data_IF_486737914506
#
_entry.id   IF_486737914506
#
_cell.length_a   1.000
_cell.length_b   1.000
_cell.length_c   1.000
_cell.angle_alpha   90.00
_cell.angle_beta   90.00
_cell.angle_gamma   90.00
#
_symmetry.space_group_name_H-M   'P 1'
#
loop_
_entity.id
_entity.type
_entity.pdbx_description
1 polymer ?
#
# COMPACT_ATOMS: atom_id res chain seq x y z
N UNK A 1 15.90 -6.39 0.56
CA UNK A 1 14.80 -6.17 1.04
C UNK A 1 14.25 -5.79 2.54
N UNK A 2 15.54 -5.64 3.40
CA UNK A 2 15.81 -5.14 4.41
C UNK A 2 15.68 -3.59 5.00
N UNK A 3 15.69 -2.88 3.70
CA UNK A 3 15.84 -1.88 3.75
C UNK A 3 14.06 -1.20 3.33
N UNK A 4 13.87 -1.74 2.55
CA UNK A 4 12.08 -1.49 2.88
C UNK A 4 11.01 -1.16 4.32
N UNK A 5 11.12 -2.11 4.88
CA UNK A 5 10.89 -2.50 6.52
C UNK A 5 11.03 -1.16 7.39
N UNK A 6 12.44 -1.22 7.17
CA UNK A 6 13.48 0.12 7.90
C UNK A 6 12.77 1.41 7.44
N UNK A 7 12.41 1.31 6.52
CA UNK A 7 12.17 2.72 5.85
C UNK A 7 10.46 3.37 6.26
N UNK A 8 9.66 2.46 6.22
CA UNK A 8 8.30 2.58 6.91
C UNK A 8 8.46 2.33 8.41
N UNK A 9 9.25 1.64 9.03
CA UNK A 9 9.25 1.64 10.59
C UNK A 9 9.85 2.99 11.11
N UNK A 10 10.60 3.71 9.97
CA UNK A 10 11.18 4.52 10.69
C UNK A 10 9.94 6.09 10.15
N UNK A 11 8.78 5.58 9.28
CA UNK A 11 7.48 6.66 9.16
C UNK A 11 6.51 6.69 9.85
N UNK A 12 5.95 5.18 10.88
CA UNK A 12 5.23 4.63 11.43
C UNK A 12 4.97 6.16 11.62
N UNK A 13 4.95 7.26 12.98
CA UNK A 13 3.82 8.08 13.53
C UNK A 13 3.28 8.54 11.71
N UNK A 14 3.45 9.16 11.23
CA UNK A 14 3.25 9.71 9.94
C UNK A 14 2.24 8.92 9.07
N UNK A 15 2.66 7.33 9.36
CA UNK A 15 1.98 6.81 8.54
C UNK A 15 0.86 6.19 9.63
N UNK A 16 0.66 6.79 10.81
CA UNK A 16 -0.56 6.45 11.71
C UNK A 16 -1.18 7.78 11.56
N UNK A 17 -0.90 8.88 11.04
CA UNK A 17 -1.63 9.83 10.55
C UNK A 17 -2.33 9.74 9.37
N UNK A 18 -1.93 8.95 8.36
CA UNK A 18 -2.41 8.95 6.94
C UNK A 18 -3.29 7.78 6.95
N UNK A 19 -3.47 7.06 7.89
CA UNK A 19 -4.42 5.99 8.36
C UNK A 19 -5.96 6.36 8.35
N UNK A 20 -6.47 7.37 8.67
CA UNK A 20 -7.81 7.64 8.45
C UNK A 20 -8.24 8.08 7.27
N UNK A 21 -7.45 8.76 6.57
CA UNK A 21 -7.09 9.65 5.65
C UNK A 21 -6.93 9.20 4.45
N UNK A 22 -6.26 8.21 4.09
CA UNK A 22 -5.79 7.20 3.04
C UNK A 22 -6.07 5.92 3.19
N UNK A 23 -4.99 5.37 4.21
CA UNK A 23 -4.81 3.74 3.96
C UNK A 23 -6.40 3.02 4.28
N UNK A 24 -6.82 3.53 5.49
CA UNK A 24 -8.43 2.90 6.19
C UNK A 24 -9.20 2.68 4.91
N UNK A 25 -9.82 3.80 4.19
CA UNK A 25 -10.69 3.97 3.35
C UNK A 25 -10.45 3.37 2.05
N UNK A 26 -9.07 3.22 1.46
CA UNK A 26 -8.86 2.33 0.77
C UNK A 26 -8.60 0.90 1.41
N UNK A 27 -8.26 0.56 2.46
CA UNK A 27 -8.04 -1.09 2.82
C UNK A 27 -9.76 -1.48 3.10
N UNK A 28 -10.39 -0.53 3.44
CA UNK A 28 -11.70 -1.23 3.67
C UNK A 28 -12.86 -1.07 2.19
N UNK A 29 -12.42 -0.28 1.11
CA UNK A 29 -12.68 -0.46 -0.01
C UNK A 29 -11.78 -1.72 -0.94
N UNK A 30 -11.11 -2.40 -0.41
CA UNK A 30 -10.13 -3.70 -0.74
C UNK A 30 -11.32 -5.05 -0.84
N UNK A 31 -11.71 -4.43 0.48
CA UNK A 31 -12.18 -5.66 1.51
C UNK A 31 -13.17 -5.92 1.04
N UNK A 32 -14.33 -4.43 0.61
CA UNK A 32 -15.75 -4.62 0.17
C UNK A 32 -15.38 -5.33 -1.32
N UNK A 33 -14.71 -4.64 -1.63
CA UNK A 33 -14.62 -5.17 -3.50
C UNK A 33 -14.20 -7.03 -3.22
N UNK A 34 -13.11 -7.03 -2.93
CA UNK A 34 -12.65 -8.54 -2.31
C UNK A 34 -13.90 -9.33 -1.87
N UNK A 35 -15.08 -8.89 -1.81
CA UNK A 35 -16.19 -9.94 -1.55
C UNK A 35 -15.91 -10.81 -0.58
N UNK A 36 -14.97 -10.73 0.85
CA UNK A 36 -15.03 -11.67 1.78
C UNK A 36 -16.21 -12.17 2.73
N UNK A 37 -16.52 -13.28 2.65
CA UNK A 37 -17.37 -14.42 3.61
C UNK A 37 -17.21 -14.64 4.58
N UNK A 38 -17.96 -14.80 5.97
CA UNK A 38 -18.09 -15.63 6.87
C UNK A 38 -16.69 -16.97 6.98
N UNK A 39 -15.94 -17.19 7.72
CA UNK A 39 -15.03 -18.37 7.82
C UNK A 39 -14.11 -18.36 6.79
N UNK A 40 -13.92 -17.42 6.24
CA UNK A 40 -12.63 -17.74 5.09
C UNK A 40 -11.58 -17.37 5.86
N UNK A 41 -10.65 -17.69 5.50
CA UNK A 41 -9.21 -17.95 5.97
C UNK A 41 -8.44 -16.77 4.61
N UNK A 42 -7.78 -16.03 5.26
CA UNK A 42 -7.25 -14.29 4.76
C UNK A 42 -6.01 -14.60 4.47
N UNK A 43 -5.04 -14.27 3.74
CA UNK A 43 -3.49 -13.72 3.84
C UNK A 43 -3.42 -12.56 3.23
N UNK A 44 -3.05 -11.47 4.25
CA UNK A 44 -3.09 -10.08 3.87
C UNK A 44 -1.66 -9.88 3.78
N UNK A 45 -0.94 -9.32 2.72
CA UNK A 45 0.52 -9.15 2.02
C UNK A 45 0.85 -7.88 2.11
N UNK A 46 2.16 -7.76 3.04
CA UNK A 46 2.19 -6.40 2.71
C UNK A 46 1.00 -5.17 4.12
N UNK A 47 0.89 -5.72 5.10
CA UNK A 47 -0.41 -5.12 5.31
C UNK A 47 0.00 -3.82 6.53
N UNK A 48 0.69 -3.65 6.29
CA UNK A 48 1.42 -2.61 7.53
C UNK A 48 0.91 -2.49 8.72
N UNK A 49 0.22 -1.42 9.00
CA UNK A 49 -1.20 -1.27 10.17
C UNK A 49 -2.30 -1.90 10.12
N UNK A 50 -2.24 -2.86 9.14
CA UNK A 50 -3.55 -3.42 9.52
C UNK A 50 -4.77 -2.58 8.48
N UNK A 51 -4.70 -1.81 7.66
CA UNK A 51 -5.59 -1.19 6.91
C UNK A 51 -6.65 -1.61 6.29
N UNK A 52 -6.11 -3.30 5.80
CA UNK A 52 -6.96 -3.83 5.01
C UNK A 52 -7.17 -5.18 6.00
N UNK A 53 -5.82 -5.80 7.03
CA UNK A 53 -6.01 -6.89 7.64
C UNK A 53 -7.58 -6.55 8.18
N UNK A 54 -7.55 -5.76 8.88
CA UNK A 54 -8.38 -5.38 10.46
C UNK A 54 -10.08 -5.57 10.02
N UNK A 55 -10.44 -4.87 8.49
CA UNK A 55 -11.94 -4.74 7.44
C UNK A 55 -11.60 -6.11 7.38
N UNK A 56 -10.13 -6.71 7.12
CA UNK A 56 -10.91 -8.24 6.65
C UNK A 56 -11.23 -9.32 7.48
N UNK A 57 -10.91 -9.07 8.69
CA UNK A 57 -10.87 -10.37 9.83
C UNK A 57 -12.13 -9.69 10.65
N UNK A 58 -12.76 -8.78 10.25
CA UNK A 58 -14.48 -8.59 10.90
C UNK A 58 -15.25 -8.88 9.72
N UNK A 59 -14.78 -9.14 8.12
CA UNK A 59 -15.70 -9.60 7.54
C UNK A 59 -15.47 -11.05 7.62
N UNK A 60 -14.52 -11.38 7.58
CA UNK A 60 -14.48 -13.14 8.10
C UNK A 60 -14.82 -13.49 9.29
N UNK A 61 -15.30 -12.64 10.39
CA UNK A 61 -16.02 -12.86 11.58
C UNK A 61 -14.85 -13.72 12.53
N UNK A 62 -15.59 -14.37 13.61
CA UNK A 62 -14.58 -15.72 14.42
C UNK A 62 -14.52 -17.17 14.12
N UNK A 63 -15.40 -17.23 12.82
CA UNK A 63 -15.25 -18.81 12.38
C UNK A 63 -13.93 -18.60 11.56
N UNK A 64 -13.99 -17.01 10.59
CA UNK A 64 -12.46 -17.10 9.55
C UNK A 64 -11.21 -17.07 10.26
N UNK A 65 -10.16 -17.06 9.27
CA UNK A 65 -8.55 -16.59 9.83
C UNK A 65 -7.99 -15.43 9.29
N UNK A 66 -7.38 -14.10 9.35
CA UNK A 66 -6.71 -13.18 8.97
C UNK A 66 -4.98 -13.77 9.42
N UNK A 67 -4.27 -13.91 8.14
CA UNK A 67 -3.01 -13.66 8.02
C UNK A 67 -2.57 -12.38 7.70
N UNK A 68 -1.87 -11.84 8.49
CA UNK A 68 -0.93 -10.38 7.94
C UNK A 68 0.11 -10.24 8.27
N UNK A 69 1.07 -10.06 7.03
CA UNK A 69 2.39 -10.07 7.16
C UNK A 69 2.75 -8.56 6.82
N UNK A 70 4.07 -8.76 7.03
CA UNK A 70 4.82 -7.56 6.79
C UNK A 70 6.16 -7.60 6.59
N UNK A 71 7.05 -6.83 6.67
CA UNK A 71 8.75 -6.55 7.11
C UNK A 71 9.07 -5.23 8.02
N UNK A 72 8.28 -4.57 8.31
CA UNK A 72 7.76 -3.21 9.00
C UNK A 72 7.36 -3.66 10.47
N UNK A 73 8.05 -4.15 11.38
CA UNK A 73 7.59 -4.46 12.88
C UNK A 73 7.06 -3.54 13.23
N UNK A 74 7.42 -2.39 13.44
CA UNK A 74 6.91 -1.52 14.01
C UNK A 74 5.57 -0.78 13.61
N UNK A 75 4.81 -1.43 12.39
CA UNK A 75 3.69 -1.02 11.82
C UNK A 75 2.84 -2.04 12.30
N UNK A 76 3.37 -3.26 12.42
CA UNK A 76 2.73 -4.50 12.86
C UNK A 76 2.54 -4.34 14.19
N UNK A 77 3.56 -3.85 15.16
CA UNK A 77 3.00 -3.48 16.32
C UNK A 77 1.86 -2.25 16.41
N UNK A 78 1.72 -1.37 15.70
CA UNK A 78 0.54 -0.60 15.94
C UNK A 78 -0.94 -1.39 15.17
N UNK A 79 -0.92 -2.48 14.50
CA UNK A 79 -2.04 -3.33 13.65
C UNK A 79 -2.24 -4.26 14.85
N UNK A 80 -1.39 -4.70 15.84
CA UNK A 80 -1.57 -5.28 17.26
C UNK A 80 -2.41 -4.76 17.82
N UNK A 81 -1.99 -3.46 18.01
CA UNK A 81 -2.49 -2.76 18.84
C UNK A 81 -3.62 -2.10 18.57
N UNK A 82 -4.22 -2.00 17.71
CA UNK A 82 -5.36 -1.40 17.01
C UNK A 82 -6.25 -2.75 16.63
N UNK A 83 -5.94 -3.71 17.06
CA UNK A 83 -6.65 -4.97 16.62
C UNK A 83 -7.33 -6.07 17.73
N UNK A 84 -6.74 -5.67 18.74
CA UNK A 84 -6.77 -6.35 20.18
C UNK A 84 -8.41 -7.20 20.26
N UNK A 85 -9.36 -6.81 19.68
CA UNK A 85 -10.33 -7.28 19.84
C UNK A 85 -11.06 -8.46 18.39
N UNK A 86 -10.10 -8.26 17.98
CA UNK A 86 -9.95 -9.47 16.83
C UNK A 86 -9.20 -10.51 17.37
N UNK A 87 -9.42 -11.73 17.66
CA UNK A 87 -8.75 -13.02 18.22
C UNK A 87 -8.13 -13.89 16.91
N UNK A 88 -9.17 -13.71 15.87
CA UNK A 88 -8.88 -14.31 14.78
C UNK A 88 -8.47 -13.29 13.58
N UNK A 89 -7.24 -12.33 13.80
CA UNK A 89 -6.43 -11.60 13.15
C UNK A 89 -4.66 -11.62 13.97
N UNK A 90 -4.22 -12.18 13.10
CA UNK A 90 -2.86 -12.63 13.52
C UNK A 90 -1.88 -11.66 12.28
N UNK A 91 -0.91 -11.19 13.18
CA UNK A 91 0.38 -9.95 12.60
C UNK A 91 1.71 -11.13 13.06
N UNK A 92 2.39 -11.00 11.64
CA UNK A 92 3.41 -11.55 12.05
C UNK A 92 4.25 -10.51 10.88
N UNK A 93 6.10 -10.72 11.84
CA UNK A 93 6.99 -10.17 10.83
C UNK A 93 7.71 -11.10 9.89
N UNK A 94 7.35 -10.84 8.61
CA UNK A 94 7.38 -12.19 7.97
C UNK A 94 7.74 -11.25 6.41
N UNK A 95 9.03 -12.18 5.51
CA UNK A 95 9.06 -12.05 4.34
C UNK A 95 8.35 -12.33 3.34
N UNK A 96 7.31 -11.55 2.54
CA UNK A 96 6.14 -12.21 1.49
C UNK A 96 6.67 -13.33 0.77
N UNK A 97 8.18 -12.83 0.10
CA UNK A 97 8.24 -13.74 -1.12
C UNK A 97 9.03 -15.50 -0.23
N UNK A 98 9.02 -15.72 0.76
CA UNK A 98 9.06 -16.60 1.44
C UNK A 98 7.78 -17.31 2.57
N UNK A 99 6.94 -16.92 2.67
CA UNK A 99 6.20 -17.27 3.20
C UNK A 99 5.24 -18.53 2.42
N UNK A 100 5.34 -19.56 3.39
CA UNK A 100 4.80 -20.95 2.23
C UNK A 100 3.55 -21.18 2.59
N UNK A 101 2.68 -20.47 3.67
CA UNK A 101 1.68 -21.56 3.96
C UNK A 101 0.24 -21.20 2.72
N UNK A 102 -0.32 -22.29 2.95
CA UNK A 102 -1.15 -22.42 1.59
C UNK A 102 -3.06 -22.28 1.85
N UNK A 103 -3.63 -22.54 0.89
CA UNK A 103 -5.41 -22.88 1.27
C UNK A 103 -5.93 -21.56 1.89
N UNK A 104 -5.55 -20.63 1.11
CA UNK A 104 -6.28 -19.07 1.43
C UNK A 104 -7.48 -19.43 0.37
N UNK A 105 -8.50 -18.47 1.05
CA UNK A 105 -9.80 -18.61 0.17
C UNK A 105 -9.29 -17.26 -0.62
N UNK A 106 -8.82 -16.23 0.21
CA UNK A 106 -8.74 -14.89 0.12
C UNK A 106 -6.78 -14.54 0.22
N UNK A 107 -5.63 -14.18 -1.00
CA UNK A 107 -4.83 -13.41 -0.52
C UNK A 107 -4.75 -12.18 -1.12
N UNK A 108 -4.84 -11.23 -0.58
CA UNK A 108 -5.02 -9.81 -0.79
C UNK A 108 -3.17 -8.98 -0.57
N UNK A 109 -3.06 -8.19 -1.43
CA UNK A 109 -1.96 -7.22 -1.09
C UNK A 109 -2.40 -5.75 -1.43
N UNK A 110 -2.15 -4.82 -1.13
CA UNK A 110 -2.50 -3.43 -0.92
C UNK A 110 -1.05 -2.33 -0.65
N UNK A 111 -0.97 -1.74 -2.13
CA UNK A 111 -0.23 -1.58 -2.29
C UNK A 111 1.48 -1.72 -1.83
N UNK A 112 1.77 -3.43 -2.48
CA UNK A 112 2.51 -4.04 -1.87
C UNK A 112 3.08 -4.03 -2.97
N UNK A 113 2.75 -4.98 -4.02
CA UNK A 113 2.99 -5.96 -5.04
C UNK A 113 4.07 -5.18 -6.03
N UNK A 114 3.96 -3.64 -6.43
CA UNK A 114 5.30 -3.22 -6.83
C UNK A 114 6.43 -2.64 -5.98
N UNK A 115 6.71 -3.59 -4.71
CA UNK A 115 7.81 -3.41 -3.84
C UNK A 115 8.50 -4.84 -3.92
N UNK A 116 8.04 -5.90 -4.35
CA UNK A 116 8.60 -7.36 -4.77
C UNK A 116 9.95 -7.23 -5.74
N UNK A 117 10.87 -7.83 -5.47
CA UNK A 117 11.86 -7.76 -6.17
C UNK A 117 11.83 -8.66 -7.49
N UNK A 118 10.56 -9.30 -7.65
CA UNK A 118 10.19 -9.72 -8.93
C UNK A 118 8.80 -9.96 -9.08
N UNK A 119 8.24 -8.53 -9.57
CA UNK A 119 6.65 -8.18 -8.99
C UNK A 119 6.09 -9.01 -9.96
N UNK A 120 6.33 -9.81 -10.99
CA UNK A 120 5.40 -11.00 -11.51
C UNK A 120 5.23 -12.49 -10.92
N UNK A 121 7.00 -12.84 -10.70
CA UNK A 121 7.08 -14.02 -10.04
C UNK A 121 6.80 -14.08 -8.55
N UNK A 122 7.00 -13.17 -8.59
CA UNK A 122 6.48 -12.78 -6.83
C UNK A 122 4.99 -12.88 -6.46
N UNK A 123 4.34 -12.18 -7.40
CA UNK A 123 2.86 -12.13 -7.13
C UNK A 123 2.04 -13.56 -7.83
N UNK A 124 2.84 -14.60 -8.95
CA UNK A 124 2.33 -15.28 -9.24
C UNK A 124 2.37 -16.38 -8.38
N UNK A 125 3.69 -16.50 -7.42
CA UNK A 125 3.64 -17.44 -6.44
C UNK A 125 3.00 -16.68 -4.92
N UNK A 126 2.15 -15.73 -4.62
CA UNK A 126 1.60 -15.32 -3.54
C UNK A 126 -0.03 -15.87 -4.34
N UNK A 127 -0.34 -15.49 -5.39
CA UNK A 127 -1.82 -16.07 -5.66
C UNK A 127 -1.61 -17.71 -5.48
N UNK A 128 -0.47 -18.40 -5.77
CA UNK A 128 -0.78 -20.01 -6.00
C UNK A 128 -0.84 -20.42 -4.35
N UNK A 129 -0.85 -19.19 -3.51
CA UNK A 129 -1.26 -19.58 -1.89
C UNK A 129 -2.54 -19.90 -1.55
N UNK A 130 -3.67 -18.94 -2.35
CA UNK A 130 -4.52 -19.07 -2.48
C UNK A 130 -5.17 -20.45 -2.82
N UNK A 131 -6.53 -21.23 -2.04
CA UNK A 131 -6.64 -22.77 -3.36
C UNK A 131 -7.53 -22.80 -4.04
N UNK A 132 -7.61 -23.65 -4.96
CA UNK A 132 -8.23 -23.42 -6.74
C UNK A 132 -9.48 -22.93 -6.12
N UNK A 133 -9.70 -22.34 -7.23
CA UNK A 133 -10.95 -20.98 -7.42
C UNK A 133 -10.67 -20.14 -5.94
N UNK A 134 -9.84 -20.13 -5.47
CA UNK A 134 -9.50 -18.73 -4.93
C UNK A 134 -9.27 -17.14 -5.21
N UNK A 135 -9.61 -16.23 -4.09
CA UNK A 135 -9.35 -14.88 -4.91
C UNK A 135 -7.70 -14.36 -4.85
N UNK A 136 -7.31 -13.78 -6.13
CA UNK A 136 -6.39 -12.85 -5.29
C UNK A 136 -6.28 -11.33 -5.61
N UNK A 137 -6.16 -10.38 -4.87
CA UNK A 137 -6.88 -9.16 -4.94
C UNK A 137 -5.45 -8.39 -4.34
N UNK A 138 -5.48 -7.34 -5.79
CA UNK A 138 -4.31 -5.96 -5.59
C UNK A 138 -5.09 -5.03 -5.86
N UNK A 139 -4.80 -4.32 -4.88
CA UNK A 139 -4.86 -2.50 -4.75
C UNK A 139 -3.39 -1.94 -5.67
N UNK A 140 -3.33 -0.95 -6.25
CA UNK A 140 -2.69 -0.36 -6.80
C UNK A 140 -3.58 1.44 -7.40
N UNK A 141 -2.22 2.13 -7.20
CA UNK A 141 -2.17 3.70 -7.48
C UNK A 141 -2.54 3.38 -8.88
N UNK A 142 -3.68 4.09 -9.03
CA UNK A 142 -4.47 4.58 -10.50
C UNK A 142 -3.15 5.74 -11.05
N UNK A 143 -3.62 5.95 -12.48
CA UNK A 143 -2.44 6.75 -13.74
C UNK A 143 -2.06 7.87 -12.50
N UNK A 144 -3.19 9.22 -12.12
CA UNK A 144 -3.08 10.23 -12.12
C UNK A 144 -2.98 10.63 -10.33
N UNK A 145 -2.62 9.58 -9.84
CA UNK A 145 -2.70 9.27 -8.10
C UNK A 145 -1.33 9.77 -7.58
N UNK A 146 -1.55 10.66 -6.48
CA UNK A 146 -0.65 11.10 -6.04
C UNK A 146 0.45 12.13 -6.55
N UNK A 147 -0.13 12.87 -7.35
CA UNK A 147 0.60 13.16 -8.53
C UNK A 147 -0.17 15.03 -8.39
N UNK A 148 0.61 15.95 -8.20
CA UNK A 148 1.75 16.27 -8.15
C UNK A 148 2.75 16.40 -7.03
N UNK A 149 2.47 15.67 -6.09
CA UNK A 149 3.17 16.04 -4.70
C UNK A 149 4.46 15.38 -4.98
N UNK A 150 4.70 14.05 -5.28
CA UNK A 150 6.49 13.98 -5.55
C UNK A 150 7.01 15.20 -6.41
N UNK A 151 6.44 15.95 -7.79
CA UNK A 151 7.45 16.77 -8.16
C UNK A 151 7.56 18.26 -7.52
N UNK A 152 6.68 18.79 -6.79
CA UNK A 152 6.54 19.94 -5.58
C UNK A 152 8.00 19.46 -4.31
N UNK A 153 7.57 18.03 -3.94
CA UNK A 153 8.67 17.87 -3.23
C UNK A 153 10.64 17.61 -3.51
N UNK A 154 10.53 17.39 -5.13
CA UNK A 154 12.17 17.62 -5.58
C UNK A 154 12.19 19.13 -5.90
N UNK A 155 11.12 19.67 -6.14
CA UNK A 155 11.56 20.90 -6.35
C UNK A 155 11.87 21.81 -4.97
N UNK A 156 11.41 21.53 -4.21
CA UNK A 156 11.68 21.85 -2.53
C UNK A 156 12.69 21.40 -2.21
N UNK A 157 13.33 19.89 -2.55
CA UNK A 157 14.52 19.42 -2.13
C UNK A 157 15.75 20.48 -2.59
N UNK A 158 15.47 20.85 -4.46
CA UNK A 158 16.60 21.36 -5.22
C UNK A 158 16.76 23.04 -4.78
N UNK A 159 15.22 23.68 -4.59
CA UNK A 159 15.60 24.86 -3.71
C UNK A 159 16.15 25.24 -2.81
N UNK A 160 16.26 23.98 -1.49
CA UNK A 160 17.16 23.88 -0.63
C UNK A 160 18.60 23.45 -0.44
N UNK A 161 19.40 23.26 -1.67
CA UNK A 161 20.18 23.06 -2.35
C UNK A 161 20.61 21.58 -2.43
N UNK A 162 19.40 20.46 -2.08
CA UNK A 162 19.70 18.84 -2.43
C UNK A 162 19.99 18.61 -3.87
N UNK A 163 19.92 17.82 -4.37
CA UNK A 163 20.58 17.44 -5.40
C UNK A 163 19.62 17.18 -6.49
N UNK A 164 19.01 17.21 -7.52
CA UNK A 164 18.00 17.01 -8.15
C UNK A 164 17.87 15.65 -8.36
N UNK A 165 16.51 14.94 -7.53
CA UNK A 165 16.06 13.50 -7.86
C UNK A 165 15.98 13.53 -9.22
N UNK A 166 16.48 12.74 -10.16
CA UNK A 166 15.77 11.81 -11.31
C UNK A 166 13.92 11.78 -11.01
N UNK A 167 13.11 12.45 -11.75
CA UNK A 167 11.73 12.01 -11.34
C UNK A 167 11.32 10.49 -11.69
N UNK A 168 11.38 10.12 -10.71
CA UNK A 168 11.37 8.46 -10.32
C UNK A 168 9.86 7.92 -11.73
N UNK A 169 9.78 7.78 -12.53
CA UNK A 169 9.03 7.10 -13.18
C UNK A 169 8.04 6.19 -11.89
N UNK A 170 7.03 5.41 -12.16
CA UNK A 170 5.93 5.35 -11.26
C UNK A 170 6.99 4.01 -11.19
N UNK A 171 7.85 3.35 -11.28
CA UNK A 171 8.38 2.07 -11.48
C UNK A 171 7.44 0.91 -11.71
N UNK A 172 7.47 -0.01 -11.10
CA UNK A 172 6.79 -1.44 -11.47
C UNK A 172 5.67 -1.09 -11.41
N UNK A 173 5.07 -0.21 -10.83
CA UNK A 173 3.68 0.56 -10.33
C UNK A 173 2.78 1.23 -11.73
N UNK A 174 4.07 1.44 -12.68
CA UNK A 174 3.21 2.15 -14.27
C UNK A 174 2.83 1.17 -14.77
N UNK A 175 3.16 -0.22 -14.81
CA UNK A 175 2.49 -1.20 -15.71
C UNK A 175 1.16 -1.80 -15.38
N UNK A 176 0.74 -1.59 -13.90
CA UNK A 176 -0.48 -1.62 -13.28
C UNK A 176 -1.60 -0.20 -13.15
N UNK A 177 -1.17 1.04 -13.43
CA UNK A 177 -1.58 1.70 -12.98
C UNK A 177 -3.17 2.57 -13.83
N UNK A 178 -3.42 1.67 -15.22
CA UNK A 178 -4.77 1.89 -15.40
C UNK A 178 -5.26 0.20 -15.53
N UNK A 179 -6.83 0.67 -15.52
CA UNK A 179 -8.08 -0.72 -15.17
C UNK A 179 -7.40 -1.68 -16.40
N UNK A 180 -7.21 -1.21 -17.55
CA UNK A 180 -6.79 -2.07 -18.68
C UNK A 180 -5.39 -2.80 -18.77
N UNK A 181 -4.60 -2.45 -17.99
CA UNK A 181 -3.19 -2.46 -17.60
C UNK A 181 -3.44 -3.72 -16.25
N UNK A 182 -3.59 -3.33 -15.46
CA UNK A 182 -3.89 -4.45 -14.09
C UNK A 182 -4.59 -5.34 -14.70
N UNK A 183 -5.99 -5.16 -15.32
CA UNK A 183 -6.63 -6.24 -15.58
C UNK A 183 -5.53 -7.58 -16.57
N UNK A 184 -4.98 -6.73 -17.93
CA UNK A 184 -3.84 -7.55 -18.50
C UNK A 184 -2.67 -7.86 -17.75
N UNK A 185 -2.19 -7.85 -16.81
CA UNK A 185 -1.72 -8.11 -15.56
C UNK A 185 -1.82 -9.30 -15.25
N UNK A 186 -2.48 -9.23 -14.31
CA UNK A 186 -3.83 -10.19 -13.39
C UNK A 186 -3.98 -11.32 -14.04
N UNK A 187 -4.10 -11.07 -15.44
CA UNK A 187 -4.74 -12.61 -16.72
C UNK A 187 -3.24 -12.59 -16.51
N UNK A 188 -2.31 -12.41 -17.18
CA UNK A 188 -1.00 -13.15 -17.24
C UNK A 188 -0.09 -13.61 -16.36
N UNK A 189 -0.70 -13.57 -15.21
CA UNK A 189 -0.18 -14.35 -14.03
C UNK A 189 -1.35 -15.45 -13.94
N UNK A 190 -1.82 -15.67 -15.02
CA UNK A 190 -2.84 -17.03 -15.10
C UNK A 190 -4.22 -16.97 -14.17
N UNK A 191 -4.45 -15.93 -13.81
CA UNK A 191 -5.96 -15.65 -12.60
C UNK A 191 -6.87 -15.56 -14.13
N UNK A 192 -8.19 -15.78 -13.50
CA UNK A 192 -9.69 -16.11 -14.35
C UNK A 192 -10.68 -15.11 -13.74
N UNK A 193 -11.69 -14.61 -14.28
CA UNK A 193 -12.62 -13.73 -13.85
C UNK A 193 -12.41 -12.66 -13.26
N UNK A 194 -11.08 -12.06 -14.22
CA UNK A 194 -10.67 -11.11 -13.66
C UNK A 194 -11.52 -9.70 -14.08
N UNK A 195 -11.54 -8.98 -13.00
CA UNK A 195 -12.43 -7.46 -12.44
C UNK A 195 -11.57 -7.00 -12.58
N UNK A 196 -11.32 -5.00 -12.57
CA UNK A 196 -10.98 -4.09 -12.01
C UNK A 196 -12.05 -2.92 -11.52
N UNK A 197 -11.88 -2.44 -10.32
CA UNK A 197 -12.69 -1.79 -10.05
C UNK A 197 -11.97 -0.20 -9.71
N UNK A 198 -12.65 1.14 -10.06
CA UNK A 198 -11.84 2.12 -9.79
C UNK A 198 -12.12 2.62 -8.66
N UNK A 199 -11.36 2.77 -7.60
CA UNK A 199 -12.06 3.53 -6.44
C UNK A 199 -11.52 4.90 -6.24
N UNK A 200 -12.60 6.17 -6.30
CA UNK A 200 -12.33 7.21 -6.71
C UNK A 200 -12.12 8.16 -4.47
N UNK A 201 -10.70 8.12 -4.65
CA UNK A 201 -10.33 8.73 -3.41
C UNK A 201 -9.53 10.27 -3.56
N UNK A 202 -9.62 10.75 -2.61
CA UNK A 202 -8.32 12.24 -2.28
C UNK A 202 -8.50 12.72 -0.98
N UNK A 203 -6.97 12.96 -0.50
CA UNK A 203 -6.91 13.21 0.83
C UNK A 203 -6.31 15.03 1.28
N UNK A 204 -7.04 15.50 1.61
CA UNK A 204 -6.55 16.98 2.26
C UNK A 204 -4.97 17.16 1.92
N UNK A 205 -3.99 18.16 1.73
CA UNK A 205 -3.04 18.39 2.05
C UNK A 205 -2.77 19.39 3.52
N UNK A 206 -3.02 19.86 4.49
CA UNK A 206 -3.43 20.27 5.46
C UNK A 206 -1.47 20.52 5.92
N UNK A 207 -1.88 21.44 7.00
CA UNK A 207 -0.16 20.97 7.52
C UNK A 207 0.14 20.23 8.54
N UNK A 208 -0.94 18.74 8.69
CA UNK A 208 -0.54 17.68 9.63
C UNK A 208 -0.21 16.69 8.51
N UNK A 209 -1.11 16.71 7.15
CA UNK A 209 -0.95 15.58 5.98
C UNK A 209 0.00 15.58 5.32
N UNK A 210 0.24 17.23 4.88
CA UNK A 210 1.21 17.31 3.66
C UNK A 210 2.47 16.23 3.84
N UNK A 211 2.75 16.88 5.11
CA UNK A 211 4.15 16.24 5.65
C UNK A 211 4.42 14.78 5.57
N UNK A 212 2.92 14.56 6.27
CA UNK A 212 2.84 12.80 6.64
C UNK A 212 2.86 12.04 5.50
N UNK A 213 2.40 12.26 4.20
CA UNK A 213 2.23 11.77 3.44
C UNK A 213 4.07 11.55 2.59
N UNK A 214 4.78 12.54 2.91
CA UNK A 214 6.32 12.15 2.40
C UNK A 214 6.50 11.65 3.37
N UNK A 215 6.85 11.50 5.05
CA UNK A 215 7.17 10.61 5.41
C UNK A 215 6.76 9.62 6.05
N UNK A 216 5.48 8.94 5.77
CA UNK A 216 4.58 8.65 5.99
C UNK A 216 4.78 6.81 5.07
N UNK A 217 4.96 7.54 3.90
CA UNK A 217 5.09 6.29 2.69
C UNK A 217 6.51 6.65 2.21
N UNK A 218 5.97 5.59 0.76
CA UNK A 218 7.38 5.49 -0.12
C UNK A 218 8.30 6.49 -0.27
N UNK A 219 7.60 7.49 -0.28
CA UNK A 219 8.09 9.34 -0.97
C UNK A 219 9.23 9.64 0.28
N UNK A 220 9.43 9.28 1.67
CA UNK A 220 10.46 9.22 2.28
C UNK A 220 11.77 9.03 1.58
N UNK A 221 11.84 7.68 0.90
CA UNK A 221 13.04 7.17 0.03
C UNK A 221 13.95 8.81 -0.65
N UNK A 222 13.23 9.31 -1.14
CA UNK A 222 13.30 10.59 -1.82
C UNK A 222 14.34 11.38 -1.25
N UNK A 223 14.18 11.40 0.38
CA UNK A 223 15.37 12.42 1.08
C UNK A 223 16.29 11.85 1.68
N UNK A 224 16.47 9.99 0.99
CA UNK A 224 17.62 9.75 1.33
C UNK A 224 18.76 10.32 0.99
N UNK A 225 19.81 10.27 1.74
CA UNK A 225 21.08 11.12 1.59
C UNK A 225 21.14 12.66 1.84
N UNK A 226 20.37 13.34 2.29
CA UNK A 226 19.82 14.59 2.77
C UNK A 226 20.48 14.92 4.05
N UNK A 227 20.76 15.78 3.83
CA UNK A 227 21.48 16.41 5.51
C UNK A 227 20.72 16.35 6.65
N UNK A 228 20.15 15.72 8.02
CA UNK A 228 19.22 16.19 8.45
C UNK A 228 19.35 17.63 8.84
N UNK A 229 20.18 18.43 8.75
CA UNK A 229 19.69 19.57 8.68
C UNK A 229 18.84 20.68 8.09
N UNK A 230 19.11 20.10 6.72
CA UNK A 230 18.32 20.31 5.26
C UNK A 230 16.37 19.87 5.91
N UNK A 231 16.48 18.66 6.53
CA UNK A 231 14.78 18.38 6.77
C UNK A 231 13.79 19.30 6.70
N UNK A 232 13.84 20.13 7.86
CA UNK A 232 12.98 20.95 8.22
C UNK A 232 13.00 22.49 7.56
N UNK A 233 13.81 22.83 6.33
CA UNK A 233 14.00 23.76 5.53
C UNK A 233 13.18 23.08 4.22
N UNK A 234 13.32 21.93 3.66
CA UNK A 234 12.58 20.87 2.63
C UNK A 234 11.55 20.70 2.82
N UNK A 235 10.81 20.82 4.36
CA UNK A 235 9.46 20.67 4.99
C UNK A 235 8.96 21.93 4.47
N UNK A 236 9.10 23.01 4.95
CA UNK A 236 9.03 24.67 4.68
C UNK A 236 8.86 24.73 3.25
N UNK A 237 9.56 24.51 2.78
CA UNK A 237 9.66 24.73 1.19
C UNK A 237 8.68 24.17 0.85
N UNK A 238 8.37 22.94 0.84
CA UNK A 238 7.61 22.16 0.30
C UNK A 238 6.22 22.32 0.68
N UNK A 239 5.75 22.84 1.91
CA UNK A 239 4.54 23.14 2.27
C UNK A 239 3.95 24.88 1.06
N UNK A 240 5.05 25.49 1.57
CA UNK A 240 5.22 26.72 0.45
C UNK A 240 4.44 26.85 -0.80
N UNK A 241 5.70 25.68 -1.46
CA UNK A 241 4.91 25.13 -2.81
C UNK A 241 3.72 24.50 -2.96
N UNK A 242 3.26 24.13 -1.90
CA UNK A 242 1.84 23.47 -2.30
C UNK A 242 1.07 24.50 -2.18
N UNK A 243 0.99 25.38 -1.25
CA UNK A 243 0.06 26.69 -1.08
C UNK A 243 0.26 27.41 -2.15
N UNK A 244 1.28 27.97 -3.05
CA UNK A 244 1.54 28.64 -4.25
C UNK A 244 0.90 27.86 -5.19
N UNK A 245 1.04 26.68 -5.29
CA UNK A 245 0.85 25.89 -6.16
C UNK A 245 -1.18 25.62 -6.12
N UNK A 246 -1.21 26.02 -5.19
CA UNK A 246 -2.58 25.80 -4.78
C UNK A 246 -3.35 23.83 -4.68
N UNK A 247 -2.57 23.21 -4.57
CA UNK A 247 -2.49 21.81 -4.14
C UNK A 247 -2.88 21.54 -2.82
N UNK A 248 -4.40 21.79 -2.71
CA UNK A 248 -4.63 21.65 -1.06
C UNK A 248 -5.43 20.21 -0.68
N UNK A 249 -5.23 19.43 -2.10
CA UNK A 249 -5.88 17.90 -1.79
C UNK A 249 -4.58 17.00 -2.74
N UNK A 250 -4.33 15.75 -2.34
CA UNK A 250 -4.04 14.90 -3.26
C UNK A 250 -4.64 13.99 -4.13
N UNK A 251 -4.97 13.88 -5.11
CA UNK A 251 -5.33 12.67 -5.72
C UNK A 251 -4.62 11.06 -5.42
N UNK A 252 -5.98 10.15 -4.63
CA UNK A 252 -5.65 8.91 -4.15
C UNK A 252 -6.44 7.91 -5.06
N UNK A 253 -6.59 8.11 -5.74
CA UNK A 253 -7.70 7.27 -7.20
C UNK A 253 -6.61 5.93 -7.03
N UNK A 254 -7.32 4.95 -6.87
CA UNK A 254 -6.93 3.33 -6.81
C UNK A 254 -7.63 2.95 -7.12
N UNK A 255 -6.60 2.03 -8.03
CA UNK A 255 -7.18 0.15 -8.56
C UNK A 255 -7.42 -0.78 -7.90
N UNK A 256 -8.54 -1.75 -7.56
CA UNK A 256 -8.94 -2.81 -7.02
C UNK A 256 -8.85 -3.78 -8.38
N UNK A 257 -8.00 -4.87 -8.18
CA UNK A 257 -7.98 -5.92 -9.15
C UNK A 257 -8.24 -7.27 -8.37
N UNK A 258 -9.26 -7.59 -8.90
CA UNK A 258 -9.58 -9.31 -7.98
C UNK A 258 -9.48 -10.26 -9.56
N UNK A 259 -9.05 -11.30 -9.01
CA UNK A 259 -8.87 -12.40 -10.24
C UNK A 259 -9.07 -13.92 -9.21
N UNK A 260 -9.70 -15.02 -9.96
CA UNK A 260 -9.94 -16.47 -9.66
C UNK A 260 -8.16 -16.91 -10.09
N UNK A 261 -7.84 -17.98 -9.31
CA UNK A 261 -6.64 -18.75 -9.13
C UNK A 261 -7.10 -19.93 -9.97
N UNK A 262 -7.14 -20.83 -11.12
CA UNK A 262 -7.66 -21.73 -11.81
C UNK A 262 -8.07 -23.30 -10.79
N UNK A 263 -9.01 -23.77 -11.68
CA UNK A 263 -9.92 -24.73 -10.41
C UNK A 263 -9.46 -26.20 -9.82
#
# INVERSE_FOLDING_TARGET
MSDLGDVFDAGRDEFAVLGPVLWNPIGEATVAEAGLRPGERVLDVCCGAGSSAIPAARAVGSDGHVDAIDLAERLLEQGRANARDLPQLTFTHADATRWDTTGYDVVQCVFGVFFLPDMDAASARLAGLAKPGGRFVVTTWGEHAIWPVPEILGDAVVAEGGAPQASPGRGPGERICTPDKLRGWLTGLGLEDVRVVTFEHSMPLDDTTSWAIVMGSAMRMRLKGLPESLLPKVRARFVDLLRDRKVDRMNAVSLIGIGRTAE
#
